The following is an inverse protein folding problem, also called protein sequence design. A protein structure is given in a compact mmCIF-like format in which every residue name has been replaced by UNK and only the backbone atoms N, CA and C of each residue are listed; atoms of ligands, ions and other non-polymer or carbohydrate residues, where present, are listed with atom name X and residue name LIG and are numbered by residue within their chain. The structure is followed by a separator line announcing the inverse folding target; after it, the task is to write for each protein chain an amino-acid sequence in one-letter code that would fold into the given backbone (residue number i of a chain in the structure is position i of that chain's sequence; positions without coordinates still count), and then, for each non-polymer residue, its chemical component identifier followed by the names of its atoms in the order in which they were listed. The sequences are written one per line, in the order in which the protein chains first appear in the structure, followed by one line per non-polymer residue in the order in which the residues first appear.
data_IF_526514119954
#
_entry.id   IF_526514119954
#
_cell.length_a   1.000
_cell.length_b   1.000
_cell.length_c   1.000
_cell.angle_alpha   90.00
_cell.angle_beta   90.00
_cell.angle_gamma   90.00
#
_symmetry.space_group_name_H-M   'P 1'
#
loop_
_entity.id
_entity.type
_entity.pdbx_description
1 polymer ?
#
# COMPACT_ATOMS: atom_id res chain seq x y z
N UNK A 1 55.66 15.30 -18.28
CA UNK A 1 55.21 15.18 -16.92
C UNK A 1 53.18 15.12 -17.18
N UNK A 2 52.81 16.12 -18.28
CA UNK A 2 51.43 16.12 -18.05
C UNK A 2 50.75 14.54 -18.11
N UNK A 3 51.35 13.48 -18.83
CA UNK A 3 51.08 12.24 -19.02
C UNK A 3 50.82 11.68 -17.24
N UNK A 4 51.80 11.36 -16.95
CA UNK A 4 51.63 10.85 -15.35
C UNK A 4 50.22 11.47 -14.31
N UNK A 5 50.00 12.91 -14.68
CA UNK A 5 49.47 13.36 -13.60
C UNK A 5 48.11 13.17 -14.00
N UNK A 6 47.63 12.70 -15.17
CA UNK A 6 46.46 12.34 -15.57
C UNK A 6 46.27 10.72 -14.85
N UNK A 7 47.34 10.09 -15.51
CA UNK A 7 47.41 8.87 -14.80
C UNK A 7 46.94 8.17 -13.07
N UNK A 8 47.52 9.56 -12.41
CA UNK A 8 47.34 9.44 -11.20
C UNK A 8 45.93 10.40 -10.24
N UNK A 9 45.47 10.93 -11.25
CA UNK A 9 44.06 11.16 -11.32
C UNK A 9 42.78 10.02 -11.30
N UNK A 10 43.27 9.42 -12.22
CA UNK A 10 42.29 8.02 -12.82
C UNK A 10 42.15 7.45 -11.41
N UNK A 11 43.85 7.39 -10.99
CA UNK A 11 43.61 5.74 -9.68
C UNK A 11 42.63 6.32 -8.48
N UNK A 12 42.86 7.73 -8.35
CA UNK A 12 41.82 8.03 -7.29
C UNK A 12 40.06 7.72 -7.12
N UNK A 13 40.09 7.86 -8.23
CA UNK A 13 38.18 8.05 -8.56
C UNK A 13 37.89 6.66 -8.06
N UNK A 14 38.85 5.60 -8.49
CA UNK A 14 38.33 4.14 -8.03
C UNK A 14 37.81 3.71 -6.49
N UNK A 15 38.55 4.69 -5.78
CA UNK A 15 38.49 3.90 -3.93
C UNK A 15 37.22 4.33 -3.40
N UNK A 16 36.24 5.08 -4.07
CA UNK A 16 35.00 5.38 -3.53
C UNK A 16 33.58 4.98 -3.20
N UNK A 17 34.14 4.16 -3.21
CA UNK A 17 32.82 2.70 -2.82
C UNK A 17 33.15 1.22 -2.66
N UNK A 18 33.70 1.61 -1.33
CA UNK A 18 33.60 0.05 -0.05
C UNK A 18 33.43 0.81 1.14
N UNK A 19 32.51 1.11 1.91
CA UNK A 19 32.03 0.78 3.30
C UNK A 19 30.65 1.38 3.78
N UNK A 20 29.37 0.85 2.70
CA UNK A 20 28.11 1.00 3.57
C UNK A 20 28.02 -0.31 4.79
N UNK A 21 27.93 0.02 5.47
CA UNK A 21 27.72 -0.87 7.16
C UNK A 21 26.56 -1.71 6.22
N UNK A 22 26.81 -3.09 6.08
CA UNK A 22 25.59 -3.75 5.89
C UNK A 22 24.72 -4.03 7.33
N UNK A 23 23.95 -2.93 7.43
CA UNK A 23 22.46 -3.02 8.46
C UNK A 23 22.25 -4.65 8.67
N UNK A 24 21.96 -6.09 9.53
CA UNK A 24 21.29 -6.89 9.45
C UNK A 24 20.14 -7.13 8.63
N UNK A 25 19.69 -7.52 7.94
CA UNK A 25 18.54 -7.87 7.39
C UNK A 25 17.46 -7.52 8.61
N UNK A 26 16.40 -6.80 7.98
CA UNK A 26 15.46 -6.51 8.91
C UNK A 26 14.20 -7.76 8.45
N UNK A 27 13.68 -8.48 9.36
CA UNK A 27 12.73 -9.06 9.14
C UNK A 27 11.47 -9.32 9.64
N UNK A 28 10.37 -9.02 9.04
CA UNK A 28 8.76 -9.36 8.86
C UNK A 28 8.65 -10.00 10.30
N UNK A 29 7.59 -9.63 11.62
CA UNK A 29 7.27 -10.00 12.57
C UNK A 29 5.85 -10.70 11.71
N UNK A 30 4.88 -10.24 10.90
CA UNK A 30 3.86 -10.89 10.62
C UNK A 30 3.73 -11.26 8.89
N UNK A 31 3.78 -12.19 8.44
CA UNK A 31 3.81 -12.00 7.04
C UNK A 31 2.22 -12.38 6.42
N UNK A 32 1.55 -11.61 5.53
CA UNK A 32 0.10 -11.63 5.26
C UNK A 32 -0.18 -12.65 4.17
N UNK A 33 -1.43 -13.59 4.51
CA UNK A 33 -1.82 -14.61 3.59
C UNK A 33 -1.61 -14.15 2.09
N UNK A 34 -1.13 -15.12 1.37
CA UNK A 34 -0.78 -14.74 -0.15
C UNK A 34 -2.21 -14.39 -1.31
N UNK A 35 -2.23 -13.10 -1.68
CA UNK A 35 -3.36 -12.61 -2.57
C UNK A 35 -3.40 -13.42 -3.87
N UNK A 36 -4.22 -13.53 -4.81
CA UNK A 36 -4.25 -14.11 -5.95
C UNK A 36 -3.43 -13.67 -7.27
N UNK A 37 -2.70 -12.49 -7.27
CA UNK A 37 -2.05 -12.11 -8.21
C UNK A 37 -1.01 -11.33 -7.16
N UNK A 38 -1.00 -9.63 -7.70
CA UNK A 38 0.01 -9.03 -7.46
C UNK A 38 -0.14 -7.86 -6.28
N UNK A 39 0.02 -8.40 -5.32
CA UNK A 39 0.06 -7.12 -4.15
C UNK A 39 1.05 -5.95 -4.33
N UNK A 40 0.80 -4.55 -4.51
CA UNK A 40 1.10 -3.62 -4.90
C UNK A 40 1.37 -2.56 -3.63
N UNK A 41 0.09 -2.03 -3.28
CA UNK A 41 0.33 -0.48 -2.60
C UNK A 41 -0.68 -1.03 -1.47
N UNK A 42 -0.25 -0.62 -0.16
CA UNK A 42 -0.87 -1.10 1.41
C UNK A 42 -1.33 0.27 1.74
N UNK A 43 -2.15 0.62 2.80
CA UNK A 43 -3.31 1.40 3.26
C UNK A 43 -3.37 0.48 4.91
N UNK A 44 -3.08 1.44 5.73
CA UNK A 44 -3.44 1.02 7.60
C UNK A 44 -4.94 1.45 8.16
N UNK A 45 -5.50 1.17 8.17
CA UNK A 45 -6.34 1.52 8.73
C UNK A 45 -6.29 1.41 10.33
N UNK A 46 -6.19 2.49 11.28
CA UNK A 46 -5.98 1.92 13.03
C UNK A 46 -7.57 2.23 13.56
N UNK A 47 -7.86 1.31 14.07
CA UNK A 47 -9.11 1.32 14.46
C UNK A 47 -9.19 2.40 15.43
N UNK A 48 -10.25 3.46 15.59
CA UNK A 48 -9.89 4.22 16.99
C UNK A 48 -10.71 4.19 17.93
N UNK A 49 -11.04 3.18 18.09
CA UNK A 49 -12.05 2.60 19.63
C UNK A 49 -11.33 1.24 19.92
N UNK A 50 -10.33 0.87 19.33
CA UNK A 50 -9.78 -0.56 19.73
C UNK A 50 -8.80 -1.04 18.90
N UNK A 51 -7.61 -0.94 18.83
CA UNK A 51 -6.36 -0.89 17.50
C UNK A 51 -5.68 -2.12 17.45
N UNK A 52 -6.55 -3.05 17.97
CA UNK A 52 -6.12 -4.64 17.80
C UNK A 52 -6.89 -5.26 16.52
N UNK A 53 -8.35 -4.41 16.18
CA UNK A 53 -8.81 -4.90 15.16
C UNK A 53 -8.90 -3.80 14.05
N UNK A 54 -7.37 -3.22 13.85
CA UNK A 54 -6.90 -2.56 13.11
C UNK A 54 -6.83 -3.12 11.18
N UNK A 55 -7.06 -2.63 10.43
CA UNK A 55 -7.21 -3.52 9.36
C UNK A 55 -5.89 -3.19 8.29
N UNK A 56 -5.31 -3.59 7.69
CA UNK A 56 -4.13 -3.72 7.01
C UNK A 56 -4.86 -3.79 5.43
N UNK A 57 -4.98 -3.06 4.09
CA UNK A 57 -5.53 -3.08 3.02
C UNK A 57 -4.41 -2.96 2.01
N UNK A 58 -4.46 -4.10 0.84
CA UNK A 58 -3.54 -4.12 0.07
C UNK A 58 -4.08 -4.08 -1.35
N UNK A 59 -3.69 -3.39 -2.52
CA UNK A 59 -4.45 -3.62 -3.53
C UNK A 59 -3.79 -4.97 -4.48
N UNK A 60 -4.65 -5.53 -5.26
CA UNK A 60 -4.39 -6.43 -6.06
C UNK A 60 -4.44 -6.17 -7.21
N UNK A 61 -3.31 -5.63 -7.96
CA UNK A 61 -3.16 -4.67 -9.37
C UNK A 61 -3.56 -5.50 -10.76
N UNK A 62 -4.19 -6.43 -10.89
CA UNK A 62 -5.11 -7.51 -12.04
C UNK A 62 -6.00 -6.69 -12.20
N UNK A 63 -6.43 -6.99 -13.81
CA UNK A 63 -7.96 -6.96 -13.99
C UNK A 63 -8.99 -7.71 -13.76
N UNK A 64 -8.65 -8.55 -12.73
CA UNK A 64 -9.39 -9.14 -12.11
C UNK A 64 -8.77 -9.03 -10.17
N UNK A 65 -8.67 -8.25 -10.02
CA UNK A 65 -8.11 -7.71 -8.98
C UNK A 65 -8.82 -7.14 -7.37
N UNK A 66 -8.44 -7.47 -6.74
CA UNK A 66 -9.09 -6.77 -5.30
C UNK A 66 -8.84 -5.45 -4.36
N UNK A 67 -9.04 -5.22 -3.49
CA UNK A 67 -8.80 -4.38 -2.24
C UNK A 67 -8.98 -5.52 -1.28
N UNK A 68 -7.69 -6.51 -1.33
CA UNK A 68 -7.81 -7.00 0.42
C UNK A 68 -7.41 -6.09 1.46
N UNK A 69 -8.51 -7.15 2.44
CA UNK A 69 -8.57 -6.73 4.01
C UNK A 69 -7.68 -7.21 4.64
N UNK A 70 -6.76 -7.41 5.70
CA UNK A 70 -6.24 -8.65 6.82
C UNK A 70 -6.15 -7.90 8.08
N UNK A 71 -6.50 -8.53 9.03
CA UNK A 71 -6.11 -8.10 10.39
C UNK A 71 -4.87 -8.50 10.83
N UNK A 72 -3.77 -8.35 11.86
CA UNK A 72 -3.16 -7.87 12.44
C UNK A 72 -1.72 -8.86 12.55
N UNK A 73 -2.41 -10.30 12.52
CA UNK A 73 -1.90 -11.51 12.14
C UNK A 73 -2.03 -11.64 10.82
N UNK A 74 -2.10 -10.95 9.90
CA UNK A 74 -1.80 -11.26 8.25
C UNK A 74 -3.22 -11.95 7.64
N UNK A 75 -4.19 -12.55 8.27
CA UNK A 75 -5.30 -13.39 8.08
C UNK A 75 -6.19 -12.30 6.67
N UNK A 76 -6.51 -13.12 6.22
CA UNK A 76 -7.70 -12.55 5.05
C UNK A 76 -8.67 -12.09 5.76
N UNK A 77 -9.54 -10.80 5.75
CA UNK A 77 -10.86 -10.61 6.22
C UNK A 77 -11.91 -10.58 4.99
N UNK A 78 -12.01 -11.96 4.56
CA UNK A 78 -12.83 -12.21 3.59
C UNK A 78 -14.06 -11.07 3.35
N UNK A 79 -15.12 -10.62 4.24
CA UNK A 79 -16.17 -9.84 4.17
C UNK A 79 -15.88 -8.41 4.25
N UNK A 80 -14.47 -8.39 3.94
CA UNK A 80 -14.06 -6.95 4.05
C UNK A 80 -13.41 -6.56 2.69
N UNK A 81 -13.17 -7.88 1.95
CA UNK A 81 -11.93 -7.75 0.71
C UNK A 81 -13.04 -7.55 -0.48
N UNK A 82 -12.70 -6.47 -1.07
CA UNK A 82 -13.70 -5.93 -2.40
C UNK A 82 -13.00 -6.50 -3.36
N UNK A 83 -13.73 -7.46 -4.32
CA UNK A 83 -13.52 -8.31 -5.31
C UNK A 83 -13.85 -7.71 -6.62
N UNK A 84 -13.31 -8.17 -7.99
CA UNK A 84 -13.76 -8.39 -8.97
C UNK A 84 -13.11 -6.37 -8.99
N UNK A 85 -12.64 -5.61 -8.88
CA UNK A 85 -12.13 -4.44 -8.79
C UNK A 85 -11.24 -4.63 -10.38
N UNK A 86 -11.07 -3.58 -11.50
CA UNK A 86 -10.61 -4.04 -12.65
C UNK A 86 -9.43 -3.28 -12.56
N UNK A 87 -8.12 -3.81 -12.39
CA UNK A 87 -6.87 -3.18 -11.84
C UNK A 87 -6.33 -1.85 -11.29
N UNK A 88 -6.55 -2.21 -9.71
CA UNK A 88 -6.79 -1.32 -8.63
C UNK A 88 -5.57 -0.95 -8.66
N UNK A 89 -5.05 0.23 -8.14
CA UNK A 89 -3.67 0.63 -8.00
C UNK A 89 -3.31 1.59 -6.90
N UNK A 90 -3.78 2.80 -6.83
CA UNK A 90 -3.13 3.62 -5.59
C UNK A 90 -4.53 3.36 -4.76
N UNK A 91 -4.27 3.08 -2.95
CA UNK A 91 -5.04 2.87 -2.16
C UNK A 91 -5.08 3.96 -1.31
N UNK A 92 -5.84 4.41 -0.49
CA UNK A 92 -5.22 5.44 0.46
C UNK A 92 -6.82 6.11 1.75
N UNK A 93 -6.66 6.18 2.48
CA UNK A 93 -7.02 6.20 3.87
C UNK A 93 -7.45 8.14 4.16
N UNK A 94 -8.67 8.17 4.66
CA UNK A 94 -9.40 8.78 5.29
C UNK A 94 -10.22 8.87 6.45
N UNK A 95 -10.01 9.71 7.23
CA UNK A 95 -10.60 10.12 8.72
C UNK A 95 -11.43 10.68 8.36
N UNK A 96 -12.47 10.25 9.43
CA UNK A 96 -14.18 11.63 9.78
C UNK A 96 -13.97 12.48 8.86
N UNK A 97 -13.80 11.43 7.53
CA UNK A 97 -14.37 12.35 5.78
C UNK A 97 -16.08 12.73 6.43
N UNK A 98 -16.24 13.88 5.67
CA UNK A 98 -17.98 14.77 5.70
C UNK A 98 -18.30 14.26 4.41
N UNK A 99 -19.68 12.56 4.85
CA UNK A 99 -20.41 12.28 4.15
C UNK A 99 -21.48 13.26 3.58
N UNK A 100 -21.53 14.08 4.62
CA UNK A 100 -22.97 15.03 4.56
C UNK A 100 -22.40 16.04 6.05
N UNK A 101 -23.36 17.06 5.92
CA UNK A 101 -23.59 17.96 6.98
C UNK A 101 -23.63 17.39 8.38
N UNK A 102 -24.02 15.84 8.71
CA UNK A 102 -24.36 15.74 10.15
C UNK A 102 -23.46 14.20 9.90
N UNK A 103 -23.25 13.44 8.97
CA UNK A 103 -22.03 12.30 9.17
C UNK A 103 -20.78 12.60 8.43
N UNK A 104 -19.88 11.68 10.03
CA UNK A 104 -18.41 11.47 9.42
C UNK A 104 -18.13 9.69 9.52
N UNK A 105 -17.87 9.46 8.02
CA UNK A 105 -17.01 8.43 8.42
C UNK A 105 -15.52 7.80 7.51
N UNK A 106 -15.20 7.15 8.02
CA UNK A 106 -13.72 6.96 7.81
C UNK A 106 -13.85 6.18 6.40
N UNK A 107 -13.23 6.73 5.79
CA UNK A 107 -12.74 6.05 4.18
C UNK A 107 -12.00 5.21 3.31
N UNK A 108 -11.90 4.42 2.85
CA UNK A 108 -11.14 4.03 1.68
C UNK A 108 -11.33 4.14 0.87
N UNK A 109 -10.32 5.35 0.00
CA UNK A 109 -10.20 5.29 -1.64
C UNK A 109 -9.33 4.65 -2.30
N UNK A 110 -9.90 3.93 -3.80
CA UNK A 110 -8.49 3.88 -4.46
C UNK A 110 -8.85 4.16 -6.02
N UNK A 111 -7.64 3.94 -6.86
CA UNK A 111 -8.19 3.71 -8.00
C UNK A 111 -8.35 2.38 -8.82
N UNK A 112 -9.54 2.45 -9.78
CA UNK A 112 -9.64 1.47 -10.23
C UNK A 112 -9.42 1.83 -12.24
N UNK A 113 -8.19 1.56 -12.46
CA UNK A 113 -7.41 1.67 -13.67
C UNK A 113 -8.23 1.63 -14.89
N UNK A 114 -8.59 0.52 -14.86
CA UNK A 114 -9.70 0.27 -15.99
C UNK A 114 -10.74 0.51 -16.49
N UNK A 115 -11.27 1.10 -15.88
CA UNK A 115 -12.22 2.18 -15.58
C UNK A 115 -12.51 3.58 -15.60
N UNK A 116 -11.19 4.31 -15.54
CA UNK A 116 -10.71 5.48 -15.19
C UNK A 116 -11.47 6.56 -14.26
N UNK A 117 -11.91 5.73 -13.03
CA UNK A 117 -12.54 5.86 -11.61
C UNK A 117 -11.80 5.86 -10.37
N UNK A 118 -12.27 6.68 -9.43
CA UNK A 118 -11.86 6.61 -7.92
C UNK A 118 -13.04 5.87 -7.43
N UNK A 119 -12.80 4.97 -6.57
CA UNK A 119 -14.01 4.23 -5.58
C UNK A 119 -13.35 4.29 -3.85
N UNK A 120 -14.87 4.58 -3.68
CA UNK A 120 -14.89 4.97 -2.09
C UNK A 120 -15.65 4.16 -1.56
N UNK A 121 -15.16 3.40 -0.10
CA UNK A 121 -15.92 2.89 0.52
C UNK A 121 -15.89 3.35 2.36
N UNK A 122 -16.41 3.00 2.87
CA UNK A 122 -17.03 3.07 4.17
C UNK A 122 -15.42 2.16 5.03
N UNK A 123 -14.96 2.51 6.33
CA UNK A 123 -14.24 1.71 6.83
C UNK A 123 -14.78 2.10 8.25
N UNK A 124 -15.18 0.48 9.41
CA UNK A 124 -14.96 -0.42 8.93
C UNK A 124 -16.16 -1.23 8.21
N UNK A 125 -17.10 -1.04 7.31
CA UNK A 125 -18.36 -1.75 7.27
C UNK A 125 -17.79 -1.75 5.53
N UNK A 126 -17.44 -1.53 4.90
CA UNK A 126 -16.88 -1.84 3.42
C UNK A 126 -18.18 -1.51 2.62
N UNK A 127 -18.62 -0.62 3.11
CA UNK A 127 -19.90 -0.17 2.43
C UNK A 127 -19.88 0.72 1.01
N UNK A 128 -19.97 0.90 -0.63
CA UNK A 128 -19.62 1.74 -1.58
C UNK A 128 -20.54 2.76 -0.65
N UNK A 129 -19.92 4.31 -1.20
CA UNK A 129 -20.28 5.66 -0.65
C UNK A 129 -20.23 6.39 -2.04
N UNK A 130 -20.00 5.82 -3.24
CA UNK A 130 -19.63 6.19 -4.70
C UNK A 130 -20.42 5.81 -5.96
N UNK A 131 -21.56 5.05 -5.43
CA UNK A 131 -22.46 4.86 -6.71
C UNK A 131 -21.82 3.94 -7.64
N UNK A 132 -20.77 3.76 -7.04
CA UNK A 132 -20.24 2.95 -8.15
C UNK A 132 -19.03 2.96 -9.42
N UNK A 133 -18.76 4.46 -8.85
CA UNK A 133 -17.30 5.00 -9.32
C UNK A 133 -18.12 6.39 -9.86
#
# INVERSE_FOLDING_TARGET
MKKQIILTIASLVIISCKNGSKLPPIKPDVITEQTINDTDDPAIWVNPKDASKSIVFGTDKKTNGAIYAFDLDGKIIEEKTIRNIKRPNNVDLAYAFNLNDSTKVDVIAFTEREKQQIRLFSVPDMKPLDNGG
#
